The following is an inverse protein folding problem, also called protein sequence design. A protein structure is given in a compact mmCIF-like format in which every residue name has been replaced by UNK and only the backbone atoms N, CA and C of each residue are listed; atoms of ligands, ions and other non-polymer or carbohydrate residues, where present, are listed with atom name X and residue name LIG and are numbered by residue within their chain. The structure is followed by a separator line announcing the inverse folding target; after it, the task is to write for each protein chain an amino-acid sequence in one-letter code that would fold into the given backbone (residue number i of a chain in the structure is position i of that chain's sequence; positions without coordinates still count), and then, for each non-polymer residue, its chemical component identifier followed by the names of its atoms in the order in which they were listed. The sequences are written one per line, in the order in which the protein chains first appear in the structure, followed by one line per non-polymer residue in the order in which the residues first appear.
data_IF_280357667249
#
_entry.id   IF_280357667249
#
_cell.length_a   1.000
_cell.length_b   1.000
_cell.length_c   1.000
_cell.angle_alpha   90.00
_cell.angle_beta   90.00
_cell.angle_gamma   90.00
#
_symmetry.space_group_name_H-M   'P 1'
#
loop_
_entity.id
_entity.type
_entity.pdbx_description
1 polymer ?
#
# COMPACT_ATOMS: atom_id res chain seq x y z
N UNK A 1 -32.76 13.87 -44.45
CA UNK A 1 -31.52 15.47 -43.57
C UNK A 1 -31.93 14.89 -42.15
N UNK A 2 -31.26 13.97 -41.18
CA UNK A 2 -29.94 14.50 -40.68
C UNK A 2 -30.14 15.32 -40.08
N UNK A 3 -30.57 15.30 -38.58
CA UNK A 3 -29.53 16.31 -37.34
C UNK A 3 -29.65 15.42 -35.95
N UNK A 4 -28.87 14.70 -36.26
CA UNK A 4 -28.05 14.61 -34.62
C UNK A 4 -28.25 15.71 -33.49
N UNK A 5 -28.67 15.08 -32.80
CA UNK A 5 -28.42 15.84 -31.27
C UNK A 5 -27.89 14.51 -30.21
N UNK A 6 -26.42 14.45 -30.01
CA UNK A 6 -26.50 13.22 -28.86
C UNK A 6 -25.88 13.78 -28.00
N UNK A 7 -26.46 13.47 -26.51
CA UNK A 7 -26.02 14.02 -25.27
C UNK A 7 -24.92 13.85 -24.88
N UNK A 8 -24.13 15.08 -24.39
CA UNK A 8 -23.10 15.11 -23.77
C UNK A 8 -22.53 14.37 -22.36
N UNK A 9 -22.92 13.69 -22.81
CA UNK A 9 -22.64 12.62 -21.14
C UNK A 9 -20.69 12.70 -21.00
N UNK A 10 -20.47 13.71 -20.51
CA UNK A 10 -18.93 14.31 -20.72
C UNK A 10 -18.34 13.43 -19.32
N UNK A 11 -17.62 11.82 -20.12
CA UNK A 11 -16.64 11.38 -19.33
C UNK A 11 -16.73 11.35 -17.61
N UNK A 12 -17.50 10.12 -17.19
CA UNK A 12 -16.89 9.61 -15.95
C UNK A 12 -16.31 8.77 -17.06
N UNK A 13 -14.85 8.82 -16.94
CA UNK A 13 -13.86 7.80 -17.85
C UNK A 13 -13.59 6.62 -16.53
N UNK A 14 -14.93 5.88 -17.00
CA UNK A 14 -14.98 4.51 -16.34
C UNK A 14 -13.54 3.93 -16.53
N UNK A 15 -12.48 4.28 -15.37
CA UNK A 15 -11.23 2.85 -15.70
C UNK A 15 -11.84 1.65 -15.76
N UNK A 16 -12.85 0.89 -15.88
CA UNK A 16 -13.17 -0.34 -15.96
C UNK A 16 -12.76 -1.25 -17.06
N UNK A 17 -11.31 -1.44 -17.08
CA UNK A 17 -10.76 -1.75 -18.00
C UNK A 17 -9.00 -2.00 -17.52
N UNK A 18 -8.79 -1.87 -16.30
CA UNK A 18 -7.00 -2.31 -16.31
C UNK A 18 -7.23 -3.79 -15.86
N UNK A 19 -7.27 -4.82 -16.19
CA UNK A 19 -7.16 -6.46 -15.55
C UNK A 19 -6.94 -6.42 -14.41
N UNK A 20 -7.96 -6.75 -13.16
CA UNK A 20 -7.77 -6.77 -12.29
C UNK A 20 -6.44 -7.41 -11.94
N UNK A 21 -4.92 -6.88 -11.38
CA UNK A 21 -3.70 -7.31 -12.15
C UNK A 21 -3.86 -8.65 -11.01
N UNK A 22 -3.88 -9.88 -11.08
CA UNK A 22 -3.67 -11.20 -10.38
C UNK A 22 -2.87 -10.57 -9.22
N UNK A 23 -3.45 -10.78 -8.05
CA UNK A 23 -2.69 -10.79 -6.85
C UNK A 23 -1.58 -11.17 -6.62
N UNK A 24 -0.37 -12.05 -7.58
CA UNK A 24 0.62 -12.35 -7.73
C UNK A 24 1.02 -11.26 -8.43
N UNK A 25 0.64 -10.79 -9.31
CA UNK A 25 1.23 -9.35 -10.16
C UNK A 25 1.36 -8.25 -9.23
N UNK A 26 0.37 -8.00 -8.27
CA UNK A 26 0.32 -6.57 -7.41
C UNK A 26 1.59 -7.50 -6.45
N UNK A 27 1.62 -8.44 -5.59
CA UNK A 27 2.59 -8.20 -4.96
C UNK A 27 4.39 -8.53 -5.41
N UNK A 28 4.25 -9.43 -6.88
CA UNK A 28 5.14 -9.07 -7.30
C UNK A 28 5.90 -7.05 -7.44
N UNK A 29 4.87 -6.51 -7.79
CA UNK A 29 5.19 -5.06 -8.32
C UNK A 29 5.67 -4.37 -6.88
N UNK A 30 4.92 -5.22 -5.43
CA UNK A 30 5.00 -4.36 -4.42
C UNK A 30 5.90 -5.05 -3.46
N UNK A 31 6.66 -6.02 -4.11
CA UNK A 31 7.74 -6.58 -3.93
C UNK A 31 9.29 -5.77 -3.86
N UNK A 32 8.80 -5.39 -5.18
CA UNK A 32 10.04 -4.30 -6.17
C UNK A 32 10.20 -3.07 -5.31
N UNK A 33 8.95 -2.31 -5.07
CA UNK A 33 8.78 -1.28 -4.75
C UNK A 33 9.50 -1.50 -3.07
N UNK A 34 9.35 -1.89 -2.40
CA UNK A 34 9.88 -2.78 -1.17
C UNK A 34 11.40 -2.56 -1.29
N UNK A 35 12.10 -3.42 -2.04
CA UNK A 35 13.32 -3.47 -2.34
C UNK A 35 14.00 -2.18 -2.47
N UNK A 36 13.54 -1.46 -3.52
CA UNK A 36 13.77 -0.31 -3.87
C UNK A 36 13.98 0.77 -2.78
N UNK A 37 13.01 0.90 -1.86
CA UNK A 37 12.53 1.27 -0.63
C UNK A 37 14.06 1.31 0.55
N UNK A 38 14.12 -0.08 0.69
CA UNK A 38 15.20 -0.67 1.44
C UNK A 38 16.53 -0.37 1.12
N UNK A 39 16.60 -0.17 -0.37
CA UNK A 39 18.11 -0.02 -1.10
C UNK A 39 18.32 1.61 -0.83
N UNK A 40 16.94 2.44 -0.64
CA UNK A 40 16.93 3.92 -0.28
C UNK A 40 17.57 4.81 -1.54
N UNK A 41 16.69 3.70 -3.01
CA UNK A 41 17.06 4.10 -4.21
C UNK A 41 15.58 3.93 -5.14
N UNK A 42 15.15 4.98 -5.51
CA UNK A 42 14.01 4.55 -6.06
C UNK A 42 14.45 5.02 -7.62
N UNK A 43 14.63 4.20 -8.85
CA UNK A 43 15.29 4.47 -9.50
C UNK A 43 14.14 4.79 -10.68
N UNK A 44 12.69 4.49 -10.15
CA UNK A 44 11.48 4.67 -11.33
C UNK A 44 11.09 5.97 -11.79
N UNK A 45 10.58 6.19 -12.78
CA UNK A 45 9.95 7.44 -12.80
C UNK A 45 8.46 7.38 -13.07
N UNK A 46 8.05 5.97 -13.07
CA UNK A 46 6.42 4.87 -13.39
C UNK A 46 6.01 4.66 -12.42
N UNK A 47 4.77 5.09 -11.57
CA UNK A 47 4.27 4.51 -10.72
C UNK A 47 3.11 4.17 -10.50
N UNK A 48 2.36 3.32 -10.24
CA UNK A 48 0.71 2.81 -10.35
C UNK A 48 -0.11 3.98 -8.97
N UNK A 49 -1.24 4.52 -9.02
CA UNK A 49 -2.24 4.83 -8.37
C UNK A 49 -1.92 4.81 -6.46
N UNK A 50 -1.70 3.27 -6.63
CA UNK A 50 -1.83 1.98 -5.31
C UNK A 50 -0.23 2.50 -4.61
N UNK A 51 0.50 2.50 -5.61
CA UNK A 51 2.40 2.57 -5.21
C UNK A 51 2.33 4.08 -4.44
N UNK A 52 1.89 4.97 -5.25
CA UNK A 52 1.82 6.49 -4.71
C UNK A 52 1.66 6.63 -3.53
N UNK A 53 -0.43 5.72 -2.91
CA UNK A 53 -0.82 6.27 -1.76
C UNK A 53 0.02 5.38 -1.07
N UNK A 54 0.38 4.30 -1.36
CA UNK A 54 1.91 3.47 -0.14
C UNK A 54 3.04 4.57 -0.12
N UNK A 55 3.55 5.21 -1.03
CA UNK A 55 4.50 6.54 -1.00
C UNK A 55 4.40 7.26 0.11
N UNK A 56 3.13 7.96 -0.11
CA UNK A 56 2.50 8.73 0.66
C UNK A 56 2.42 8.42 2.17
N UNK A 57 1.57 7.32 2.35
CA UNK A 57 1.21 6.39 3.74
C UNK A 57 2.68 6.15 4.61
N UNK A 58 3.92 5.81 3.87
CA UNK A 58 5.03 5.73 4.33
C UNK A 58 5.66 7.04 4.68
N UNK A 59 5.44 8.29 3.89
CA UNK A 59 6.21 9.44 4.25
C UNK A 59 5.63 10.03 5.37
N UNK A 60 3.71 10.19 5.68
CA UNK A 60 3.21 10.54 6.83
C UNK A 60 3.93 9.71 8.21
N UNK A 61 3.97 8.41 7.78
CA UNK A 61 4.58 7.71 9.44
C UNK A 61 5.82 8.51 9.74
N UNK A 62 5.89 9.02 9.30
CA UNK A 62 7.85 10.00 9.73
C UNK A 62 8.66 9.05 10.33
N UNK A 63 8.91 7.71 9.73
CA UNK A 63 10.02 6.48 10.41
C UNK A 63 11.80 7.09 10.28
N UNK A 64 12.08 7.40 11.44
CA UNK A 64 13.45 7.54 11.67
C UNK A 64 14.13 6.41 10.66
N UNK A 65 15.18 7.05 10.03
CA UNK A 65 15.86 6.10 8.63
C UNK A 65 16.28 4.60 9.32
N UNK A 66 16.71 4.84 10.60
CA UNK A 66 17.41 3.40 11.18
C UNK A 66 16.25 2.55 11.51
N UNK A 67 14.64 2.79 11.62
CA UNK A 67 13.72 1.89 12.44
C UNK A 67 13.01 1.78 11.06
N UNK A 68 13.07 2.83 9.94
CA UNK A 68 12.18 2.57 9.15
C UNK A 68 12.77 1.29 7.98
N UNK A 69 13.91 0.81 7.82
CA UNK A 69 14.28 -0.39 7.21
C UNK A 69 14.04 -1.47 8.00
N UNK A 70 13.30 -1.22 9.05
CA UNK A 70 13.24 -2.90 9.78
C UNK A 70 11.84 -2.47 9.79
N UNK A 71 11.17 -1.71 9.99
CA UNK A 71 9.91 -1.67 9.62
C UNK A 71 9.23 -1.90 8.54
N UNK A 72 9.86 -1.39 7.91
CA UNK A 72 9.47 -2.33 5.82
C UNK A 72 10.10 -3.35 5.96
N UNK A 73 10.68 -3.75 6.38
CA UNK A 73 11.18 -5.51 6.33
C UNK A 73 9.64 -6.33 6.74
N UNK A 74 9.32 -5.94 8.15
CA UNK A 74 8.55 -6.53 8.91
C UNK A 74 7.01 -6.33 8.40
N UNK A 75 6.67 -5.33 7.77
CA UNK A 75 5.83 -4.69 6.86
C UNK A 75 5.86 -5.53 5.67
N UNK A 76 6.83 -5.70 4.60
CA UNK A 76 6.81 -6.62 4.03
C UNK A 76 6.38 -7.69 3.91
N UNK A 77 6.90 -9.01 5.11
CA UNK A 77 6.43 -10.20 5.46
C UNK A 77 4.92 -9.96 5.81
N UNK A 78 4.19 -9.09 6.41
CA UNK A 78 3.08 -9.20 6.33
C UNK A 78 2.21 -9.07 5.42
N UNK A 79 2.29 -8.10 4.23
CA UNK A 79 1.32 -8.14 3.24
C UNK A 79 2.10 -9.11 2.89
N UNK A 80 3.29 -9.68 2.73
CA UNK A 80 3.15 -11.31 2.05
C UNK A 80 2.44 -12.13 2.01
N UNK A 81 2.40 -12.33 3.97
CA UNK A 81 1.64 -13.54 4.47
C UNK A 81 -0.16 -13.25 4.31
N UNK A 82 -0.70 -12.01 4.18
CA UNK A 82 -1.99 -11.69 4.19
C UNK A 82 -2.14 -11.53 3.01
N UNK A 83 -1.84 -11.69 1.38
CA UNK A 83 -1.88 -12.03 0.25
C UNK A 83 -1.91 -13.08 0.08
N UNK A 84 -0.78 -14.63 0.38
CA UNK A 84 -0.82 -15.34 0.67
C UNK A 84 -2.08 -16.16 1.35
N UNK A 85 -2.67 -15.27 2.39
CA UNK A 85 -4.12 -15.61 2.90
C UNK A 85 -5.16 -15.77 2.05
N UNK A 86 -4.81 -15.14 0.79
CA UNK A 86 -5.89 -14.46 -0.36
C UNK A 86 -6.14 -13.13 -0.45
N UNK A 87 -6.09 -11.85 0.44
CA UNK A 87 -6.53 -11.10 0.02
C UNK A 87 -5.37 -10.43 -0.92
N UNK A 88 -6.80 -9.45 -1.81
CA UNK A 88 -5.97 -8.78 -2.93
C UNK A 88 -5.37 -7.70 -3.09
N UNK A 89 -5.33 -7.28 -1.89
CA UNK A 89 -4.68 -5.58 -1.86
C UNK A 89 -3.74 -5.81 -0.85
N UNK A 90 -2.52 -5.14 -0.55
CA UNK A 90 -1.44 -4.70 0.09
C UNK A 90 -2.21 -3.94 0.92
N UNK A 91 -2.16 -4.17 2.18
CA UNK A 91 -2.56 -3.56 3.32
C UNK A 91 -1.90 -1.93 3.61
N UNK A 92 -2.11 -1.18 4.42
CA UNK A 92 -1.64 0.18 4.25
C UNK A 92 -0.12 0.11 5.32
N UNK A 93 0.47 1.29 5.38
CA UNK A 93 1.57 1.43 6.51
C UNK A 93 0.95 1.46 7.65
N UNK A 94 0.03 2.38 7.68
CA UNK A 94 -0.72 3.32 8.80
C UNK A 94 -1.49 1.88 9.64
N UNK A 95 -1.97 0.92 8.30
CA UNK A 95 -3.00 -0.01 9.42
C UNK A 95 -2.35 -0.78 10.04
N UNK A 96 -0.89 -1.44 8.91
CA UNK A 96 0.20 -2.19 10.01
C UNK A 96 0.38 -1.47 11.19
N UNK A 97 1.16 -0.64 11.29
CA UNK A 97 1.54 0.22 12.64
C UNK A 97 0.51 0.30 13.60
N UNK A 98 -0.85 0.43 13.07
CA UNK A 98 -1.89 1.04 13.87
C UNK A 98 -2.15 -0.68 14.97
N UNK A 99 -2.37 -2.05 13.95
CA UNK A 99 -2.14 -3.22 14.56
C UNK A 99 -1.04 -3.60 15.13
N UNK A 100 -0.09 -2.98 14.83
CA UNK A 100 1.27 -3.31 16.06
C UNK A 100 0.97 -2.67 16.98
N UNK A 101 1.10 -1.54 17.28
CA UNK A 101 0.44 -0.50 18.70
C UNK A 101 -0.31 -1.14 18.68
N UNK A 102 -1.45 -1.54 18.27
CA UNK A 102 -2.54 -2.47 19.34
C UNK A 102 -2.41 -3.68 20.29
N UNK A 103 -1.60 -4.47 19.15
CA UNK A 103 -0.84 -5.83 19.92
C UNK A 103 0.41 -5.62 20.43
N UNK A 104 1.21 -4.19 20.81
CA UNK A 104 1.91 -3.63 21.74
C UNK A 104 1.26 -3.50 23.11
N UNK A 105 0.15 -2.88 22.70
CA UNK A 105 -0.66 -2.92 23.65
C UNK A 105 -1.42 -3.82 24.56
N UNK A 106 -1.77 -4.70 23.80
CA UNK A 106 -2.66 -5.85 23.88
C UNK A 106 -1.89 -7.12 25.23
N UNK A 107 -0.41 -7.04 24.22
CA UNK A 107 1.14 -7.38 25.15
C UNK A 107 1.41 -6.99 26.37
N UNK A 108 1.21 -5.63 26.58
CA UNK A 108 1.46 -4.58 27.22
C UNK A 108 0.47 -4.35 28.40
N UNK A 109 -0.21 -5.23 28.98
CA UNK A 109 -1.21 -4.70 29.89
C UNK A 109 -1.04 -4.13 31.22
N UNK A 110 -1.99 -3.03 31.15
CA UNK A 110 -1.50 -1.89 32.07
C UNK A 110 -0.71 -2.17 33.23
N UNK A 111 0.67 -1.59 32.68
CA UNK A 111 1.68 -0.80 33.94
C UNK A 111 0.71 0.26 34.97
N UNK A 112 0.05 -0.41 36.31
CA UNK A 112 -0.45 0.30 37.08
C UNK A 112 0.12 2.04 37.40
N UNK A 113 -1.00 2.37 37.26
CA UNK A 113 -1.05 3.72 37.62
C UNK A 113 -2.05 3.34 38.88
N UNK A 114 -1.07 3.65 39.77
CA UNK A 114 -1.88 3.62 41.34
C UNK A 114 -1.69 5.14 41.62
#
# INVERSE_FOLDING_TARGET
MMHKKAPPERMARQIDGLPELDAETILGQFNRLMNELLRGNLIRNTFRPWEIALLLDIQMCDLRDGQKRETLRRYQRAVQRQMEKGSRDPMKLSDYLAANKAKRLALGGPATLS
#
